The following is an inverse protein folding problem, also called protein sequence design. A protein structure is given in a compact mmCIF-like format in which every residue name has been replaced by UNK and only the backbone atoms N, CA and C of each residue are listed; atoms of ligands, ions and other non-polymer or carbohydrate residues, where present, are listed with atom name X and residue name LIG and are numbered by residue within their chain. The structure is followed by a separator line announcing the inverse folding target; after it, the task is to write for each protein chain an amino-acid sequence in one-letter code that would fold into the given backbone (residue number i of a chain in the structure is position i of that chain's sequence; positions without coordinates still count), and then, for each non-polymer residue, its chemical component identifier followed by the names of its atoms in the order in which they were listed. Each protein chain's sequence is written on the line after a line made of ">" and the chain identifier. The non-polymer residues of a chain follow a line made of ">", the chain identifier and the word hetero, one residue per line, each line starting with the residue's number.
data_IF_143751095528
#
_entry.id   IF_143751095528
#
_cell.length_a   1.000
_cell.length_b   1.000
_cell.length_c   1.000
_cell.angle_alpha   90.00
_cell.angle_beta   90.00
_cell.angle_gamma   90.00
#
_symmetry.space_group_name_H-M   'P 1'
#
loop_
_entity.id
_entity.type
_entity.pdbx_description
1 polymer ?
#
# COMPACT_ATOMS: atom_id res chain seq x y z
N UNK A 1 11.23 -2.69 74.44
CA UNK A 1 11.85 -3.21 75.31
C UNK A 1 11.52 -4.25 75.08
N UNK A 2 12.45 -5.43 75.12
CA UNK A 2 12.21 -6.56 75.81
C UNK A 2 11.14 -7.81 76.18
N UNK A 3 11.03 -9.13 75.02
CA UNK A 3 11.91 -9.82 74.98
C UNK A 3 11.46 -11.40 74.43
N UNK A 4 12.30 -11.94 74.01
CA UNK A 4 12.70 -13.43 73.65
C UNK A 4 12.78 -14.74 74.18
N UNK A 5 11.66 -15.50 74.01
CA UNK A 5 12.96 -17.34 74.13
C UNK A 5 11.02 -17.88 75.13
N UNK A 6 10.97 -19.65 75.03
CA UNK A 6 11.58 -20.17 74.42
C UNK A 6 11.07 -21.66 73.90
N UNK A 7 11.25 -22.22 72.84
CA UNK A 7 11.67 -23.80 72.89
C UNK A 7 11.19 -24.54 73.47
N UNK A 8 10.48 -25.88 73.06
CA UNK A 8 11.29 -26.93 72.11
C UNK A 8 9.99 -28.18 71.60
N UNK A 9 10.66 -28.86 71.11
CA UNK A 9 11.21 -30.06 70.01
C UNK A 9 10.56 -30.87 70.16
N UNK A 10 10.84 -31.81 69.20
CA UNK A 10 10.28 -33.00 68.97
C UNK A 10 10.47 -33.89 67.58
N UNK A 11 11.71 -33.76 67.48
CA UNK A 11 12.40 -34.88 66.33
C UNK A 11 11.99 -36.20 65.78
N UNK A 12 11.29 -37.20 65.05
CA UNK A 12 11.86 -38.44 64.56
C UNK A 12 12.18 -38.22 63.14
N UNK A 13 13.28 -39.03 62.39
CA UNK A 13 13.90 -39.39 61.46
C UNK A 13 13.57 -40.59 60.81
N UNK A 14 12.95 -41.09 59.61
CA UNK A 14 13.20 -42.13 58.64
C UNK A 14 13.05 -41.43 57.98
N UNK A 15 14.66 -41.86 56.63
CA UNK A 15 14.96 -41.71 55.42
C UNK A 15 14.55 -42.89 54.93
N UNK A 16 14.25 -42.98 53.55
CA UNK A 16 14.22 -44.50 52.49
C UNK A 16 13.46 -43.52 51.79
N UNK A 17 12.83 -43.63 50.32
CA UNK A 17 14.03 -44.07 49.10
C UNK A 17 12.68 -43.80 48.11
N UNK A 18 13.46 -43.44 46.95
CA UNK A 18 12.91 -43.11 45.73
C UNK A 18 11.82 -43.44 44.65
N UNK A 19 11.05 -42.02 44.41
CA UNK A 19 10.96 -42.18 43.08
C UNK A 19 10.68 -41.23 42.43
N UNK A 20 11.74 -40.17 41.67
CA UNK A 20 12.52 -39.53 40.72
C UNK A 20 11.12 -39.76 39.74
N UNK A 21 10.04 -39.44 39.61
CA UNK A 21 9.26 -39.09 38.22
C UNK A 21 9.65 -37.61 37.46
N UNK A 22 10.40 -37.50 36.54
CA UNK A 22 10.61 -36.32 35.98
C UNK A 22 9.21 -36.34 34.98
N UNK A 23 8.53 -35.53 35.07
CA UNK A 23 7.47 -34.78 33.86
C UNK A 23 8.53 -33.96 33.07
N UNK A 24 8.64 -34.39 32.41
CA UNK A 24 8.95 -33.49 31.05
C UNK A 24 7.81 -32.88 30.65
N UNK A 25 8.41 -31.07 30.72
CA UNK A 25 7.77 -30.35 29.64
C UNK A 25 7.86 -30.46 27.96
N UNK A 26 6.81 -30.93 28.19
CA UNK A 26 6.43 -30.79 26.27
C UNK A 26 6.58 -29.26 25.96
N UNK A 27 8.17 -29.10 25.49
CA UNK A 27 8.25 -28.33 24.65
C UNK A 27 7.03 -28.29 23.15
N UNK A 28 6.02 -27.69 23.11
CA UNK A 28 5.28 -27.51 22.11
C UNK A 28 6.18 -26.34 21.39
N UNK A 29 6.97 -26.69 20.40
CA UNK A 29 7.77 -26.13 19.35
C UNK A 29 6.92 -26.13 17.98
N UNK A 30 5.98 -25.05 18.03
CA UNK A 30 4.70 -24.89 17.14
C UNK A 30 5.54 -24.23 15.93
N UNK A 31 5.39 -24.94 14.87
CA UNK A 31 6.16 -25.07 13.72
C UNK A 31 5.94 -23.45 12.99
N UNK A 32 6.87 -22.67 13.16
CA UNK A 32 6.21 -21.33 12.98
C UNK A 32 6.64 -21.42 11.05
N UNK A 33 5.14 -21.78 10.00
CA UNK A 33 5.41 -21.72 8.97
C UNK A 33 5.82 -20.39 8.52
N UNK A 34 6.99 -19.86 7.95
CA UNK A 34 7.28 -18.74 7.47
C UNK A 34 6.64 -18.85 5.86
N UNK A 35 5.43 -18.82 5.46
CA UNK A 35 5.00 -18.81 4.20
C UNK A 35 4.07 -17.90 3.74
N UNK A 36 4.66 -16.47 4.73
CA UNK A 36 4.73 -15.38 3.66
C UNK A 36 5.43 -15.29 2.60
N UNK A 37 4.96 -15.64 0.93
CA UNK A 37 5.82 -15.38 0.11
C UNK A 37 5.88 -13.86 -0.16
N UNK A 38 6.79 -13.41 0.09
CA UNK A 38 7.33 -11.94 -0.34
C UNK A 38 6.70 -11.62 -1.52
N UNK A 39 5.49 -11.03 -1.69
CA UNK A 39 5.21 -10.28 -2.97
C UNK A 39 6.49 -9.06 -3.65
N UNK A 40 6.88 -9.23 -4.54
CA UNK A 40 7.87 -8.61 -5.23
C UNK A 40 7.29 -6.72 -5.49
N UNK A 41 8.14 -6.25 -4.68
CA UNK A 41 8.17 -5.20 -5.16
C UNK A 41 8.54 -4.78 -6.37
N UNK A 42 7.93 -3.95 -7.20
CA UNK A 42 7.73 -2.98 -8.62
C UNK A 42 8.10 -1.42 -8.53
N UNK A 43 7.69 -1.28 -7.65
CA UNK A 43 7.84 0.61 -7.35
C UNK A 43 8.05 0.48 -6.25
N UNK A 44 9.56 1.37 -5.66
CA UNK A 44 9.72 1.85 -4.51
C UNK A 44 10.32 3.15 -4.58
N UNK A 45 9.39 4.20 -3.49
CA UNK A 45 9.89 5.84 -3.81
C UNK A 45 9.87 6.17 -2.47
N UNK A 46 10.50 6.81 -1.68
CA UNK A 46 10.52 7.49 -0.51
C UNK A 46 9.91 8.92 -1.34
N UNK A 47 8.73 8.84 -0.19
CA UNK A 47 7.65 10.20 -0.04
C UNK A 47 8.10 11.31 0.98
N UNK A 48 7.18 12.37 1.16
CA UNK A 48 7.15 13.38 1.97
C UNK A 48 6.26 12.13 3.43
N UNK A 49 5.55 11.32 3.04
CA UNK A 49 4.69 10.56 3.82
C UNK A 49 5.24 9.04 3.98
N UNK A 50 6.55 8.81 3.69
CA UNK A 50 7.38 7.60 4.25
C UNK A 50 7.87 6.90 2.94
N UNK A 51 7.61 5.49 2.72
CA UNK A 51 8.20 4.84 1.80
C UNK A 51 7.15 4.28 1.16
N UNK A 52 6.71 4.79 -0.19
CA UNK A 52 6.09 4.44 -1.31
C UNK A 52 6.11 3.23 -2.00
N UNK A 53 5.17 2.04 -1.76
CA UNK A 53 5.56 0.93 -2.80
C UNK A 53 4.66 0.30 -3.84
N UNK A 54 4.33 -0.23 -4.80
CA UNK A 54 3.84 -1.17 -5.30
C UNK A 54 4.01 -2.07 -5.92
N UNK A 55 3.45 -3.67 -5.13
CA UNK A 55 3.84 -4.79 -5.23
C UNK A 55 3.18 -5.16 -6.62
N UNK A 56 4.16 -6.40 -7.64
CA UNK A 56 3.74 -7.26 -8.29
C UNK A 56 2.72 -8.11 -8.26
N UNK A 57 1.80 -8.38 -9.16
CA UNK A 57 0.53 -8.96 -8.80
C UNK A 57 0.94 -10.44 -7.88
N UNK A 58 -0.17 -10.59 -6.69
CA UNK A 58 -0.04 -11.98 -5.84
C UNK A 58 -0.74 -12.74 -7.05
N UNK A 59 -0.21 -14.24 -6.33
CA UNK A 59 -1.09 -15.74 -6.99
C UNK A 59 -2.24 -15.58 -7.46
N UNK A 60 -3.16 -14.71 -6.99
CA UNK A 60 -4.99 -14.35 -7.16
C UNK A 60 -4.90 -13.20 -8.20
N UNK A 61 -3.79 -12.82 -9.13
CA UNK A 61 -3.35 -11.41 -9.31
C UNK A 61 -3.77 -10.04 -9.14
N UNK A 62 -3.54 -9.66 -8.08
CA UNK A 62 -4.12 -8.35 -7.16
C UNK A 62 -2.67 -7.82 -6.89
N UNK A 63 -2.79 -6.69 -6.93
CA UNK A 63 -1.55 -5.50 -6.43
C UNK A 63 -2.10 -5.03 -5.60
N UNK A 64 -0.95 -4.57 -5.02
CA UNK A 64 -0.64 -3.70 -3.45
C UNK A 64 -0.29 -2.67 -3.81
N UNK A 65 -1.00 -1.39 -3.47
CA UNK A 65 -0.54 -0.03 -3.33
C UNK A 65 -0.07 0.20 -1.93
N UNK A 66 1.36 0.52 -1.35
CA UNK A 66 1.46 0.57 0.04
C UNK A 66 2.03 2.32 0.16
N UNK A 67 2.19 3.15 1.40
CA UNK A 67 2.25 4.15 1.58
C UNK A 67 3.03 3.24 3.30
N UNK A 68 4.74 3.75 3.49
CA UNK A 68 4.49 3.23 5.09
C UNK A 68 4.07 2.11 5.22
N UNK A 69 4.02 0.40 4.39
CA UNK A 69 3.89 -0.45 5.21
C UNK A 69 2.65 -0.38 4.88
N UNK A 70 1.45 0.54 4.93
CA UNK A 70 0.55 0.21 5.21
C UNK A 70 -0.29 0.32 3.56
N UNK A 71 -1.40 -0.78 3.61
CA UNK A 71 -2.08 -0.95 2.16
C UNK A 71 -2.98 0.08 2.42
N UNK A 72 -2.92 1.06 0.72
CA UNK A 72 -3.58 2.24 0.78
C UNK A 72 -4.94 1.85 -0.32
N UNK A 73 -3.86 1.26 -1.75
CA UNK A 73 -5.29 0.60 -2.43
C UNK A 73 -4.74 -1.10 -2.66
N UNK A 74 -5.97 -1.34 -3.06
CA UNK A 74 -6.16 -3.15 -3.87
C UNK A 74 -6.60 -3.06 -5.00
N UNK A 75 -5.45 -3.46 -6.16
CA UNK A 75 -6.16 -3.39 -7.45
C UNK A 75 -6.06 -4.63 -8.24
N UNK A 76 -6.87 -5.13 -9.06
CA UNK A 76 -6.95 -6.47 -9.66
C UNK A 76 -6.07 -6.28 -10.86
N UNK A 77 -5.28 -6.84 -11.05
CA UNK A 77 -4.20 -6.97 -12.16
C UNK A 77 -4.03 -8.35 -12.94
N UNK A 78 -4.87 -9.09 -12.68
CA UNK A 78 -4.94 -10.56 -13.16
C UNK A 78 -5.05 -10.31 -14.52
N UNK A 79 -5.72 -9.10 -15.01
CA UNK A 79 -5.15 -9.11 -16.56
C UNK A 79 -4.31 -7.74 -16.87
N UNK A 80 -3.35 -7.44 -16.07
CA UNK A 80 -2.59 -5.76 -15.85
C UNK A 80 -1.32 -6.43 -15.86
N UNK A 81 -0.77 -5.68 -16.11
CA UNK A 81 1.02 -5.42 -15.20
C UNK A 81 1.00 -4.40 -13.64
N UNK A 82 1.52 -4.71 -13.33
CA UNK A 82 1.75 -4.22 -12.05
C UNK A 82 1.80 -2.63 -12.57
N UNK A 83 1.06 -1.57 -11.72
CA UNK A 83 0.92 0.00 -11.90
C UNK A 83 2.02 0.54 -12.24
N UNK A 84 2.14 1.76 -12.62
CA UNK A 84 3.62 2.61 -12.55
C UNK A 84 3.28 3.80 -12.36
N UNK A 85 4.45 4.45 -11.63
CA UNK A 85 4.48 5.97 -11.26
C UNK A 85 4.47 7.20 -12.65
N UNK A 86 3.52 7.86 -12.75
CA UNK A 86 3.64 8.59 -14.35
C UNK A 86 3.97 10.27 -14.18
N UNK A 87 3.90 10.61 -12.72
CA UNK A 87 3.88 11.94 -12.10
C UNK A 87 3.76 11.85 -11.02
N UNK A 88 5.19 13.06 -10.43
CA UNK A 88 5.53 12.89 -9.05
C UNK A 88 5.61 14.65 -8.90
N UNK A 89 4.10 15.33 -8.37
CA UNK A 89 4.73 17.02 -7.98
C UNK A 89 4.50 17.08 -6.56
N UNK A 90 4.94 18.19 -6.51
CA UNK A 90 5.06 18.87 -4.92
C UNK A 90 4.78 20.32 -4.96
N UNK A 91 4.23 20.51 -3.41
CA UNK A 91 3.37 22.13 -3.54
C UNK A 91 1.68 22.36 -4.35
N UNK A 92 1.40 20.97 -4.15
CA UNK A 92 -0.10 21.18 -4.77
C UNK A 92 -1.45 21.27 -3.55
N UNK A 93 -1.07 23.10 -3.34
CA UNK A 93 -2.33 23.69 -2.39
C UNK A 93 -2.07 23.00 -1.02
N UNK A 94 -2.61 22.10 -0.33
CA UNK A 94 -2.84 21.85 0.94
C UNK A 94 -1.69 20.67 1.06
N UNK A 95 -1.88 19.59 -0.27
CA UNK A 95 -0.49 18.85 -0.45
C UNK A 95 0.75 18.97 -0.58
N UNK A 96 1.91 18.59 -0.03
CA UNK A 96 2.93 18.81 -0.13
C UNK A 96 3.72 17.97 -0.96
N UNK A 97 2.72 16.88 -1.36
CA UNK A 97 3.03 15.92 -2.02
C UNK A 97 2.02 15.04 -3.44
N UNK A 98 2.19 15.09 -4.58
CA UNK A 98 1.46 14.54 -5.52
C UNK A 98 1.58 13.35 -6.28
N UNK A 99 1.07 12.15 -5.76
CA UNK A 99 2.21 11.04 -6.71
C UNK A 99 0.83 10.54 -7.90
N UNK A 100 0.84 10.07 -9.10
CA UNK A 100 0.03 9.63 -9.95
C UNK A 100 0.37 8.62 -10.88
N UNK A 101 -0.20 7.54 -10.56
CA UNK A 101 -0.09 6.06 -10.92
C UNK A 101 -1.23 5.83 -11.76
N UNK A 102 -0.82 4.80 -13.07
CA UNK A 102 -1.49 4.35 -13.40
C UNK A 102 -1.49 3.08 -13.84
N UNK A 103 -2.50 2.03 -13.96
CA UNK A 103 -2.49 0.75 -14.14
C UNK A 103 -2.17 0.37 -15.52
N UNK A 104 -1.42 -0.54 -15.90
CA UNK A 104 -1.24 -0.93 -17.34
C UNK A 104 -1.97 -2.27 -17.69
N UNK A 105 -3.20 -2.28 -18.26
CA UNK A 105 -3.74 -3.38 -19.37
C UNK A 105 -2.45 -4.29 -19.95
N UNK A 106 -2.93 -5.76 -20.01
CA UNK A 106 -2.26 -6.28 -20.62
C UNK A 106 -3.64 -6.44 -22.24
N UNK A 107 -2.91 -5.81 -23.09
CA UNK A 107 -3.70 -5.62 -24.32
C UNK A 107 -3.58 -3.84 -25.03
N UNK A 108 -3.40 -3.83 -26.22
CA UNK A 108 -3.29 -2.71 -27.04
C UNK A 108 -4.60 -2.09 -27.02
N UNK A 109 -5.72 -2.16 -26.58
CA UNK A 109 -6.95 -1.10 -26.67
C UNK A 109 -6.82 -0.10 -25.91
N UNK A 110 -6.19 0.21 -24.91
CA UNK A 110 -5.69 1.39 -24.45
C UNK A 110 -4.06 2.19 -23.92
N UNK A 111 -3.84 3.05 -24.10
CA UNK A 111 -2.61 3.14 -23.83
C UNK A 111 -2.44 3.53 -22.47
N UNK A 112 -2.51 2.53 -21.49
CA UNK A 112 -2.84 2.56 -19.95
C UNK A 112 -4.33 2.16 -19.53
N UNK A 113 -4.48 2.26 -18.08
CA UNK A 113 -5.82 1.56 -17.59
C UNK A 113 -5.63 3.28 -16.54
N UNK A 114 -7.00 3.00 -15.86
CA UNK A 114 -7.04 4.11 -14.82
C UNK A 114 -6.03 4.57 -14.40
N UNK A 115 -6.38 5.97 -14.26
CA UNK A 115 -5.56 6.94 -12.95
C UNK A 115 -6.12 7.17 -11.56
N UNK A 116 -4.42 6.72 -10.40
CA UNK A 116 -4.64 7.34 -9.29
C UNK A 116 -4.17 8.69 -8.93
N UNK A 117 -4.27 9.54 -7.77
CA UNK A 117 -4.12 10.15 -7.37
C UNK A 117 -3.87 10.35 -5.92
N UNK A 118 -2.55 10.03 -5.41
CA UNK A 118 -1.95 10.07 -4.47
C UNK A 118 -1.51 11.31 -3.70
N UNK A 119 -2.50 12.04 -3.25
CA UNK A 119 -2.06 13.69 -2.13
C UNK A 119 -1.62 13.00 -0.96
N UNK A 120 -0.39 13.47 -0.50
CA UNK A 120 0.27 13.45 0.72
C UNK A 120 0.04 14.73 1.70
N UNK A 121 -0.03 15.21 2.15
CA UNK A 121 0.19 16.19 3.71
C UNK A 121 1.51 15.89 3.98
N UNK A 122 1.95 17.47 4.77
CA UNK A 122 2.66 17.71 5.66
C UNK A 122 3.06 16.78 6.82
N UNK A 123 1.62 16.45 7.74
CA UNK A 123 1.27 15.77 8.50
C UNK A 123 1.85 14.30 8.53
N UNK A 124 2.05 13.82 6.86
CA UNK A 124 2.11 12.47 6.86
C UNK A 124 0.68 11.72 6.54
N UNK A 125 -0.27 12.21 6.59
CA UNK A 125 -1.85 11.61 5.82
C UNK A 125 -1.90 12.26 5.07
N UNK A 126 -3.24 11.26 3.91
CA UNK A 126 -2.88 11.10 2.63
C UNK A 126 -4.58 11.07 2.54
N UNK A 127 -4.96 11.52 1.08
CA UNK A 127 -5.87 11.26 0.01
C UNK A 127 -5.88 10.62 -1.17
N UNK A 128 -6.14 9.38 -1.60
CA UNK A 128 -6.65 8.85 -2.63
C UNK A 128 -7.53 9.13 -3.33
N UNK A 129 -7.77 9.32 -4.74
CA UNK A 129 -8.86 10.11 -5.55
C UNK A 129 -9.38 8.31 -6.04
N UNK A 130 -10.79 8.63 -6.20
CA UNK A 130 -11.18 7.68 -6.75
C UNK A 130 -10.74 6.92 -8.45
N UNK A 131 -10.39 6.15 -9.08
CA UNK A 131 -10.22 5.97 -10.40
C UNK A 131 -10.61 6.92 -11.50
N UNK A 132 -9.50 7.30 -12.02
CA UNK A 132 -10.32 8.47 -13.06
C UNK A 132 -9.44 7.93 -15.06
N UNK A 133 -10.87 6.96 -15.19
CA UNK A 133 -10.44 5.92 -16.48
C UNK A 133 -10.98 6.60 -17.89
N UNK A 134 -9.91 6.54 -18.53
CA UNK A 134 -10.03 6.83 -20.25
C UNK A 134 -9.50 6.49 -21.09
N UNK A 135 -10.19 5.07 -21.63
CA UNK A 135 -9.40 3.70 -22.36
C UNK A 135 -9.65 4.31 -23.64
N UNK A 136 -8.93 4.07 -24.67
CA UNK A 136 -8.84 4.49 -26.06
C UNK A 136 -8.55 5.24 -26.81
N UNK A 137 -7.61 6.18 -25.92
CA UNK A 137 -7.19 7.55 -26.61
C UNK A 137 -5.50 7.98 -26.50
N UNK A 138 -4.70 8.81 -26.68
CA UNK A 138 -3.42 9.38 -26.69
C UNK A 138 -2.94 9.22 -24.88
N UNK A 139 -1.50 9.16 -24.94
CA UNK A 139 -1.24 9.07 -23.41
C UNK A 139 -1.81 10.97 -22.48
N UNK A 140 -2.00 10.86 -21.00
CA UNK A 140 -2.36 11.68 -20.29
C UNK A 140 -1.42 12.22 -20.48
N UNK A 141 -1.55 13.99 -20.36
CA UNK A 141 -0.92 15.10 -20.23
C UNK A 141 -0.83 15.55 -18.72
N UNK A 142 -0.25 15.51 -18.05
CA UNK A 142 0.27 15.71 -16.53
C UNK A 142 0.60 17.33 -16.61
N UNK A 143 0.24 18.40 -15.92
CA UNK A 143 0.70 19.68 -15.85
C UNK A 143 0.45 20.29 -14.84
N UNK A 144 1.12 21.08 -13.67
CA UNK A 144 1.34 21.50 -12.57
C UNK A 144 0.94 22.76 -12.74
N UNK A 145 0.03 23.57 -12.49
CA UNK A 145 -0.12 25.21 -12.90
C UNK A 145 -0.58 25.58 -10.67
N UNK A 146 0.48 26.38 -10.48
CA UNK A 146 0.42 26.70 -8.69
C UNK A 146 -0.73 25.73 -8.14
N UNK A 147 -1.29 26.22 -7.49
CA UNK A 147 -1.66 25.00 -6.35
C UNK A 147 -2.79 23.73 -7.01
N UNK A 148 -2.63 23.93 -8.57
CA UNK A 148 -3.45 22.38 -8.94
C UNK A 148 -2.80 21.71 -9.94
N UNK A 149 -3.26 20.71 -10.31
CA UNK A 149 -2.56 19.56 -11.18
C UNK A 149 -3.85 19.56 -12.33
N UNK A 150 -3.40 19.84 -13.62
CA UNK A 150 -4.54 19.06 -14.53
C UNK A 150 -3.95 18.26 -15.23
N UNK A 151 -5.00 17.45 -15.36
CA UNK A 151 -4.79 16.18 -16.19
C UNK A 151 -5.55 16.02 -17.63
N UNK A 152 -4.78 15.90 -18.64
CA UNK A 152 -5.20 16.56 -20.02
C UNK A 152 -5.04 15.22 -20.77
N UNK A 153 -6.97 14.61 -21.34
CA UNK A 153 -6.78 13.11 -22.24
C UNK A 153 -7.42 14.07 -23.23
N UNK A 154 -5.99 14.12 -24.15
CA UNK A 154 -6.22 14.65 -25.93
C UNK A 154 -7.41 14.01 -26.34
N UNK A 155 -8.10 14.72 -27.41
CA UNK A 155 -8.90 14.13 -28.18
C UNK A 155 -8.19 14.04 -29.74
N UNK A 156 -9.43 13.20 -30.16
CA UNK A 156 -8.50 12.51 -31.53
C UNK A 156 -9.01 10.79 -32.22
N UNK A 157 -8.57 10.56 -32.96
CA UNK A 157 -8.70 8.65 -33.59
C UNK A 157 -8.28 8.40 -32.26
N UNK A 158 -9.44 7.28 -31.81
CA UNK A 158 -9.65 5.99 -30.78
C UNK A 158 -8.09 5.40 -30.93
N UNK A 159 -7.49 4.76 -30.13
CA UNK A 159 -6.15 3.83 -30.75
C UNK A 159 -6.68 2.56 -31.51
N UNK A 160 -8.17 2.22 -31.21
CA UNK A 160 -8.84 0.68 -32.21
C UNK A 160 -10.45 1.49 -32.39
N UNK A 161 -10.59 1.15 -33.82
CA UNK A 161 -11.92 1.14 -34.36
C UNK A 161 -12.24 2.23 -34.98
N UNK A 162 -13.45 3.11 -35.32
CA UNK A 162 -13.51 4.63 -35.84
C UNK A 162 -14.26 5.48 -34.78
N UNK A 163 -14.32 6.64 -35.69
CA UNK A 163 -14.92 7.89 -34.08
C UNK A 163 -13.68 8.83 -34.32
N UNK A 164 -13.84 9.91 -33.05
CA UNK A 164 -12.99 10.49 -32.75
C UNK A 164 -13.32 10.62 -30.76
N UNK A 165 -12.86 10.60 -30.09
CA UNK A 165 -12.32 10.82 -28.67
C UNK A 165 -12.68 12.31 -28.64
N UNK A 166 -13.48 12.82 -27.79
CA UNK A 166 -13.13 14.06 -27.18
C UNK A 166 -12.31 14.51 -26.45
N UNK A 167 -11.44 15.63 -26.17
CA UNK A 167 -10.51 16.17 -25.27
C UNK A 167 -11.28 16.60 -24.02
N UNK A 168 -10.73 15.66 -22.82
CA UNK A 168 -11.35 15.71 -21.06
C UNK A 168 -10.07 16.49 -20.89
N UNK A 169 -10.61 17.23 -20.26
CA UNK A 169 -9.50 17.99 -19.01
C UNK A 169 -10.29 17.87 -17.65
N UNK A 170 -9.61 17.74 -16.66
CA UNK A 170 -9.47 16.98 -15.39
C UNK A 170 -9.04 18.08 -14.81
N UNK A 171 -8.80 18.49 -13.61
CA UNK A 171 -8.54 19.41 -12.46
C UNK A 171 -8.74 18.31 -11.01
N UNK A 172 -7.46 18.35 -10.56
CA UNK A 172 -6.55 17.66 -9.47
C UNK A 172 -6.69 18.94 -7.98
N UNK A 173 -7.20 19.12 -7.24
CA UNK A 173 -6.73 20.08 -6.32
C UNK A 173 -7.56 19.60 -4.82
N UNK A 174 -6.57 19.95 -3.48
CA UNK A 174 -6.99 19.54 -2.26
C UNK A 174 -7.52 17.60 -2.08
N UNK A 175 -6.78 17.13 -3.06
CA UNK A 175 -7.14 15.44 -2.86
C UNK A 175 -8.66 15.04 -3.63
N UNK A 176 -9.06 16.03 -4.74
CA UNK A 176 -10.50 15.65 -5.26
C UNK A 176 -10.13 16.04 -6.58
N UNK A 177 -10.99 15.04 -7.82
CA UNK A 177 -10.76 15.19 -8.84
C UNK A 177 -11.91 15.88 -9.56
N UNK A 178 -12.46 17.10 -10.18
CA UNK A 178 -13.17 17.50 -10.93
C UNK A 178 -12.97 17.82 -12.64
N UNK A 179 -13.74 17.29 -13.66
CA UNK A 179 -14.11 17.38 -15.08
C UNK A 179 -14.05 18.81 -15.13
N UNK A 180 -13.29 19.44 -15.59
CA UNK A 180 -13.51 21.01 -16.15
C UNK A 180 -13.68 21.34 -18.28
N UNK A 181 -13.39 20.05 -18.42
CA UNK A 181 -13.75 19.94 -20.21
C UNK A 181 -13.90 19.01 -20.53
#
# INVERSE_FOLDING_TARGET
>A
MVGINYFCSGFNFVSTMVAMQRIIPWLLIGLITPSALAQKITVELETIGGKFKILAPDAAGRCQVLLENKVINRLNCQNAYAPIVIGRFRHLGNLEEVLVYQEIPRGNACNGGPLYFLGIRADSTYTLSPPLDFCGGADPLLKQQGPKLFVTFPGGPPNRGTGSLPTQIWQYENGKLRKIK
#
